data_IF_444834474615
#
_entry.id   IF_444834474615
#
_cell.length_a   1.000
_cell.length_b   1.000
_cell.length_c   1.000
_cell.angle_alpha   90.00
_cell.angle_beta   90.00
_cell.angle_gamma   90.00
#
_symmetry.space_group_name_H-M   'P 1'
#
loop_
_entity.id
_entity.type
_entity.pdbx_description
1 polymer ?
#
# COMPACT_ATOMS: atom_id res chain seq x y z
N UNK A 1 4.07 63.21 -21.19
CA UNK A 1 2.62 62.55 -20.25
C UNK A 1 2.45 61.07 -21.33
N UNK A 2 2.53 61.08 -23.18
CA UNK A 2 2.46 59.81 -23.23
C UNK A 2 3.01 58.62 -23.37
N UNK A 3 4.16 58.94 -23.34
CA UNK A 3 5.39 57.85 -23.54
C UNK A 3 5.05 57.23 -22.08
N UNK A 4 5.21 58.05 -20.93
CA UNK A 4 4.91 57.01 -19.23
C UNK A 4 3.98 56.43 -19.44
N UNK A 5 2.78 56.94 -20.14
CA UNK A 5 1.48 56.50 -19.68
C UNK A 5 1.86 54.87 -21.10
N UNK A 6 1.93 54.73 -21.91
CA UNK A 6 2.75 53.87 -23.18
C UNK A 6 3.53 52.86 -22.31
N UNK A 7 4.60 53.11 -21.33
CA UNK A 7 5.66 52.23 -20.72
C UNK A 7 4.67 51.76 -19.46
N UNK A 8 3.73 52.43 -18.87
CA UNK A 8 3.19 51.83 -17.55
C UNK A 8 1.79 50.84 -18.33
N UNK A 9 1.54 50.92 -19.16
CA UNK A 9 0.57 49.98 -20.03
C UNK A 9 1.50 48.90 -20.41
N UNK A 10 2.23 49.07 -21.43
CA UNK A 10 3.30 48.19 -21.19
C UNK A 10 3.82 46.98 -20.14
N UNK A 11 3.94 47.85 -19.27
CA UNK A 11 4.42 46.96 -17.97
C UNK A 11 3.43 46.02 -17.47
N UNK A 12 1.72 46.58 -17.58
CA UNK A 12 0.39 45.77 -17.10
C UNK A 12 0.20 44.80 -18.11
N UNK A 13 1.08 44.56 -19.28
CA UNK A 13 1.05 43.38 -20.10
C UNK A 13 1.21 42.57 -20.00
N UNK A 14 2.74 42.67 -19.13
CA UNK A 14 3.53 41.54 -18.55
C UNK A 14 3.37 40.70 -17.50
N UNK A 15 2.23 40.46 -17.32
CA UNK A 15 1.71 39.68 -15.79
C UNK A 15 1.50 38.25 -16.37
N UNK A 16 2.90 37.68 -16.07
CA UNK A 16 2.73 36.24 -16.47
C UNK A 16 2.03 35.59 -15.31
N UNK A 17 0.84 34.63 -16.17
CA UNK A 17 -0.16 34.37 -15.12
C UNK A 17 0.74 32.82 -15.07
N UNK A 18 1.60 32.98 -13.88
CA UNK A 18 1.99 31.66 -13.37
C UNK A 18 1.16 30.43 -13.09
N UNK A 19 1.34 29.45 -14.19
CA UNK A 19 0.03 28.48 -13.93
C UNK A 19 0.48 27.60 -12.68
N UNK A 20 -0.02 27.37 -11.31
CA UNK A 20 0.59 26.63 -10.14
C UNK A 20 -0.17 25.26 -10.66
N UNK A 21 0.37 24.40 -10.20
CA UNK A 21 0.05 23.22 -10.04
C UNK A 21 -1.14 22.62 -9.55
N UNK A 22 -1.89 21.60 -10.06
CA UNK A 22 -3.48 21.61 -9.51
C UNK A 22 -3.24 20.72 -8.48
N UNK A 23 -3.65 21.39 -7.02
CA UNK A 23 -4.07 20.00 -5.74
C UNK A 23 -5.59 18.92 -6.21
N UNK A 24 -4.55 17.98 -6.26
CA UNK A 24 -5.40 16.38 -6.69
C UNK A 24 -5.31 15.69 -5.36
N UNK A 25 -6.64 15.90 -4.68
CA UNK A 25 -7.21 15.32 -3.47
C UNK A 25 -7.75 13.76 -3.85
N UNK A 26 -8.07 13.50 -2.55
CA UNK A 26 -8.80 12.07 -2.54
C UNK A 26 -10.56 12.71 -3.35
N UNK A 27 -10.97 13.62 -3.26
CA UNK A 27 -12.51 13.96 -4.01
C UNK A 27 -12.36 14.20 -5.16
N UNK A 28 -11.03 14.53 -5.89
CA UNK A 28 -10.87 15.29 -7.23
C UNK A 28 -10.11 13.97 -7.73
N UNK A 29 -9.81 12.94 -7.61
CA UNK A 29 -8.53 12.68 -8.64
C UNK A 29 -9.38 11.75 -9.59
N UNK A 30 -10.72 11.95 -9.72
CA UNK A 30 -11.22 11.02 -10.67
C UNK A 30 -11.18 12.02 -11.79
N UNK A 31 -10.79 13.48 -12.01
CA UNK A 31 -10.22 14.19 -12.81
C UNK A 31 -9.32 14.02 -13.82
N UNK A 32 -8.40 13.30 -13.21
CA UNK A 32 -7.07 12.97 -13.57
C UNK A 32 -7.18 11.71 -14.86
N UNK A 33 -8.76 10.73 -15.07
CA UNK A 33 -8.82 10.12 -15.82
C UNK A 33 -9.01 10.36 -16.88
N UNK A 34 -9.44 11.85 -17.14
CA UNK A 34 -9.50 12.66 -18.47
C UNK A 34 -8.71 13.38 -19.19
N UNK A 35 -7.74 13.31 -20.29
CA UNK A 35 -7.05 14.04 -20.62
C UNK A 35 -5.72 13.70 -19.85
N UNK A 36 -4.50 14.53 -20.45
CA UNK A 36 -3.61 13.96 -20.47
C UNK A 36 -2.89 14.79 -18.87
N UNK A 37 -2.12 14.57 -18.42
CA UNK A 37 -2.07 14.48 -17.22
C UNK A 37 -0.37 14.20 -16.49
N UNK A 38 0.50 15.20 -15.69
CA UNK A 38 1.55 15.14 -15.14
C UNK A 38 1.38 15.14 -13.62
N UNK A 39 1.41 13.88 -12.88
CA UNK A 39 1.28 14.05 -11.77
C UNK A 39 2.41 13.78 -10.77
N UNK A 40 2.45 14.67 -9.50
CA UNK A 40 3.54 15.00 -8.19
C UNK A 40 3.06 14.14 -7.15
N UNK A 41 3.68 13.01 -6.65
CA UNK A 41 2.92 12.67 -5.11
C UNK A 41 4.77 13.32 -4.08
N UNK A 42 4.15 14.34 -3.29
CA UNK A 42 4.73 14.86 -2.46
C UNK A 42 4.77 14.95 -1.04
N UNK A 43 5.20 15.10 -0.46
CA UNK A 43 5.07 15.20 1.21
C UNK A 43 5.96 16.82 2.02
N UNK A 44 5.44 17.68 2.75
CA UNK A 44 5.71 18.91 3.26
C UNK A 44 7.40 18.19 3.90
N UNK A 45 7.50 17.21 4.70
CA UNK A 45 8.16 16.55 5.46
C UNK A 45 9.40 16.10 4.40
N UNK A 46 9.32 16.13 3.48
CA UNK A 46 10.10 15.30 2.34
C UNK A 46 11.75 16.76 1.82
N UNK A 47 12.53 16.03 2.14
CA UNK A 47 13.64 17.13 1.49
C UNK A 47 13.96 16.87 -0.03
N UNK A 48 13.68 16.23 -0.43
CA UNK A 48 13.96 15.82 -1.90
C UNK A 48 12.34 16.16 -2.73
N UNK A 49 11.53 16.26 -2.05
CA UNK A 49 10.45 16.72 -2.73
C UNK A 49 10.56 18.48 -2.44
N UNK A 50 10.88 18.98 -1.25
CA UNK A 50 11.25 20.69 -1.14
C UNK A 50 12.25 21.16 -2.33
N UNK A 51 12.99 20.31 -2.15
CA UNK A 51 13.97 20.94 -3.45
C UNK A 51 13.34 20.59 -5.18
N UNK A 52 12.31 20.02 -5.49
CA UNK A 52 12.05 19.73 -6.69
C UNK A 52 10.66 20.84 -6.85
N UNK A 53 9.94 21.52 -5.67
CA UNK A 53 8.85 22.58 -6.10
C UNK A 53 9.30 23.10 -7.25
N UNK A 54 10.39 24.03 -7.00
CA UNK A 54 10.60 25.08 -7.90
C UNK A 54 10.57 24.40 -9.47
N UNK A 55 10.93 23.66 -9.93
CA UNK A 55 10.89 22.79 -10.76
C UNK A 55 9.88 22.38 -11.33
N UNK A 56 9.27 21.89 -10.51
CA UNK A 56 7.83 21.70 -10.82
C UNK A 56 6.73 23.09 -11.49
N UNK A 57 7.02 23.89 -10.16
CA UNK A 57 5.86 25.48 -10.28
C UNK A 57 6.81 25.49 -11.72
N UNK A 58 7.33 25.60 -12.37
CA UNK A 58 8.47 26.05 -13.95
C UNK A 58 7.77 25.56 -14.89
N UNK A 59 7.57 23.85 -14.43
CA UNK A 59 6.98 22.39 -15.56
C UNK A 59 5.59 22.75 -15.48
N UNK A 60 5.19 23.11 -14.37
CA UNK A 60 3.44 23.82 -14.44
C UNK A 60 2.94 24.93 -15.46
N UNK A 61 4.43 25.66 -15.73
CA UNK A 61 4.38 26.76 -16.91
C UNK A 61 3.96 26.21 -18.02
N UNK A 62 4.25 25.51 -18.38
CA UNK A 62 4.63 25.03 -20.06
C UNK A 62 2.84 24.07 -20.22
N UNK A 63 2.24 23.75 -19.17
CA UNK A 63 0.76 23.13 -19.50
C UNK A 63 0.13 23.62 -20.51
N UNK A 64 -0.41 25.04 -20.52
CA UNK A 64 -0.77 25.43 -21.97
C UNK A 64 -0.09 24.98 -23.40
N UNK A 65 1.41 25.21 -23.47
CA UNK A 65 2.11 24.38 -24.54
C UNK A 65 1.96 23.29 -25.16
N UNK A 66 1.88 22.42 -23.95
CA UNK A 66 2.34 21.14 -23.86
C UNK A 66 0.68 20.31 -24.13
N UNK A 67 -0.37 21.60 -23.93
CA UNK A 67 -1.92 20.87 -23.67
C UNK A 67 -1.79 19.63 -22.73
N UNK A 68 -1.42 19.60 -21.56
CA UNK A 68 -1.53 18.89 -20.28
C UNK A 68 -2.03 19.72 -19.40
N UNK A 69 -2.54 18.60 -18.32
CA UNK A 69 -2.72 19.50 -16.79
C UNK A 69 -1.19 18.92 -15.86
N UNK A 70 -0.92 19.88 -15.03
CA UNK A 70 -0.10 19.54 -13.96
C UNK A 70 -0.78 19.80 -12.87
N UNK A 71 -0.48 18.45 -12.00
CA UNK A 71 -0.97 18.06 -10.73
C UNK A 71 -0.19 17.97 -9.72
N UNK A 72 -0.52 17.90 -8.49
CA UNK A 72 0.12 17.50 -7.10
C UNK A 72 -0.75 17.14 -6.27
N UNK A 73 -0.01 16.04 -5.51
CA UNK A 73 -0.85 15.34 -4.38
C UNK A 73 0.04 15.53 -3.39
N UNK A 74 0.06 15.62 -2.23
CA UNK A 74 0.29 15.54 -1.04
C UNK A 74 -0.23 13.98 -0.17
N UNK A 75 0.68 13.40 -0.14
CA UNK A 75 0.44 11.88 0.45
C UNK A 75 -0.16 11.67 2.10
N UNK A 76 0.79 13.16 2.96
CA UNK A 76 0.50 13.03 3.96
C UNK A 76 -1.11 13.23 4.09
N UNK A 77 -2.04 14.24 3.62
CA UNK A 77 -3.30 14.70 3.41
C UNK A 77 -3.65 13.39 2.43
N UNK A 78 -3.67 12.70 1.88
CA UNK A 78 -4.06 12.14 0.69
C UNK A 78 -3.50 10.38 1.02
N UNK A 79 -3.70 9.77 2.13
CA UNK A 79 -3.35 8.66 2.13
C UNK A 79 -3.77 7.34 1.25
N UNK A 80 -5.32 7.22 1.06
CA UNK A 80 -5.63 6.86 -0.23
C UNK A 80 -5.40 6.46 -1.65
N UNK A 81 -4.80 8.05 -1.58
CA UNK A 81 -4.41 8.15 -3.35
C UNK A 81 -2.61 7.31 -3.42
N UNK A 82 -1.94 7.77 -1.71
CA UNK A 82 -0.46 7.15 -1.73
C UNK A 82 -0.26 5.30 -1.95
N UNK A 83 -2.17 4.95 -1.50
CA UNK A 83 -1.99 3.81 -1.69
C UNK A 83 -2.69 3.48 -2.85
N UNK A 84 -3.40 4.04 -3.68
CA UNK A 84 -4.30 3.63 -4.60
C UNK A 84 -3.05 3.95 -6.43
N UNK A 85 -2.25 4.38 -6.04
CA UNK A 85 -0.71 4.81 -6.94
C UNK A 85 0.47 4.11 -6.30
N UNK A 86 0.35 2.93 -4.98
CA UNK A 86 1.64 2.15 -4.87
C UNK A 86 2.49 3.18 -4.51
N UNK A 87 2.42 4.53 -4.05
CA UNK A 87 3.41 5.13 -3.61
C UNK A 87 5.30 4.95 -2.90
N UNK A 88 6.10 3.70 -3.20
CA UNK A 88 6.88 3.78 -1.82
C UNK A 88 8.33 4.88 -1.90
N UNK A 89 8.28 5.68 -2.84
CA UNK A 89 9.28 6.93 -2.74
C UNK A 89 8.99 8.10 -3.04
N UNK A 90 9.28 9.39 -2.54
CA UNK A 90 9.28 10.99 -2.74
C UNK A 90 10.24 11.08 -3.12
N UNK A 91 10.07 12.35 -4.12
CA UNK A 91 8.76 12.52 -5.24
C UNK A 91 8.66 11.40 -5.80
N UNK A 92 7.13 10.81 -6.39
CA UNK A 92 6.71 10.02 -7.08
C UNK A 92 5.99 10.67 -8.57
N UNK A 93 6.39 10.35 -9.54
CA UNK A 93 6.04 11.36 -11.03
C UNK A 93 5.46 10.11 -11.94
N UNK A 94 3.86 10.41 -12.32
CA UNK A 94 3.02 9.75 -13.08
C UNK A 94 2.70 10.62 -14.24
N UNK A 95 2.60 9.94 -15.22
CA UNK A 95 2.08 10.13 -16.67
C UNK A 95 0.48 9.60 -16.82
N UNK A 96 -0.27 10.25 -17.09
CA UNK A 96 -1.61 9.71 -17.06
C UNK A 96 -2.34 10.10 -18.57
N UNK A 97 -2.72 9.64 -19.60
CA UNK A 97 -3.29 9.97 -20.25
C UNK A 97 -4.49 9.04 -20.69
N UNK A 98 -5.61 9.55 -20.98
CA UNK A 98 -6.76 8.98 -20.88
C UNK A 98 -7.15 7.92 -19.69
N UNK A 99 -6.82 7.79 -18.89
CA UNK A 99 -6.83 6.69 -17.62
C UNK A 99 -5.61 5.62 -18.01
N UNK A 100 -4.96 5.56 -18.93
CA UNK A 100 -3.77 5.03 -18.74
C UNK A 100 -2.71 5.81 -17.94
N UNK A 101 -1.91 5.00 -17.15
CA UNK A 101 -1.20 5.66 -15.75
C UNK A 101 0.66 5.11 -16.31
N UNK A 102 1.24 5.82 -16.63
CA UNK A 102 2.76 5.31 -16.73
C UNK A 102 3.36 6.07 -15.37
N UNK A 103 4.47 5.11 -14.87
CA UNK A 103 5.24 5.40 -13.74
C UNK A 103 6.23 6.54 -15.23
N UNK A 104 6.97 8.07 -14.43
CA UNK A 104 7.64 8.54 -14.69
C UNK A 104 9.19 7.84 -14.39
N UNK A 105 10.52 8.14 -14.67
CA UNK A 105 11.73 7.46 -13.95
C UNK A 105 12.46 8.02 -14.39
N UNK A 106 12.08 9.25 -15.46
CA UNK A 106 13.71 9.78 -15.96
C UNK A 106 14.46 11.26 -14.97
N UNK A 107 14.77 11.66 -15.52
CA UNK A 107 15.47 12.99 -14.52
C UNK A 107 14.58 13.88 -14.18
N UNK A 108 15.04 15.03 -13.26
CA UNK A 108 14.14 15.89 -12.70
C UNK A 108 14.64 17.28 -13.39
N UNK A 109 15.14 17.61 -14.09
CA UNK A 109 15.19 18.51 -14.51
C UNK A 109 14.08 19.42 -15.53
N UNK A 110 13.50 20.60 -15.21
CA UNK A 110 12.36 20.75 -16.27
C UNK A 110 12.85 20.36 -17.97
N UNK A 111 13.72 20.87 -18.60
CA UNK A 111 13.99 20.41 -19.95
C UNK A 111 13.73 19.09 -20.00
N UNK A 112 14.21 17.68 -19.28
CA UNK A 112 13.64 16.51 -19.46
C UNK A 112 12.23 15.87 -19.39
N UNK A 113 11.52 16.96 -18.33
CA UNK A 113 9.58 16.58 -18.17
C UNK A 113 9.06 17.56 -19.20
N UNK A 114 9.56 18.43 -19.47
CA UNK A 114 9.10 19.26 -21.18
C UNK A 114 9.50 18.29 -22.16
N UNK A 115 10.49 17.41 -22.47
CA UNK A 115 10.88 16.67 -23.66
C UNK A 115 10.03 15.44 -23.53
N UNK A 116 9.93 14.76 -22.04
CA UNK A 116 9.30 13.70 -21.99
C UNK A 116 7.55 13.71 -23.07
N UNK A 117 7.15 14.80 -22.24
CA UNK A 117 5.53 15.19 -23.13
C UNK A 117 5.85 15.47 -24.21
N UNK A 118 6.98 16.34 -24.67
CA UNK A 118 6.63 17.27 -26.31
C UNK A 118 7.41 15.74 -27.19
N UNK A 119 8.48 15.27 -27.19
CA UNK A 119 8.87 14.22 -27.68
C UNK A 119 7.80 13.15 -27.35
N UNK A 120 6.74 13.03 -26.51
CA UNK A 120 5.90 11.81 -26.48
C UNK A 120 6.70 10.33 -25.77
N UNK A 121 8.03 10.49 -25.61
CA UNK A 121 8.52 9.34 -24.61
C UNK A 121 7.94 8.48 -23.92
N UNK A 122 6.65 9.24 -23.65
CA UNK A 122 6.07 8.40 -22.32
C UNK A 122 5.37 6.76 -23.47
N UNK A 123 5.36 7.03 -24.60
CA UNK A 123 4.89 6.00 -25.40
C UNK A 123 5.73 4.90 -25.85
N UNK A 124 6.60 5.14 -25.46
CA UNK A 124 7.87 3.93 -25.18
C UNK A 124 7.86 3.39 -23.67
N UNK A 125 6.54 3.97 -22.59
CA UNK A 125 7.04 3.05 -21.28
C UNK A 125 5.95 2.07 -21.53
N UNK A 126 5.82 1.29 -20.94
CA UNK A 126 4.52 0.22 -20.87
C UNK A 126 3.34 0.62 -19.88
N UNK A 127 2.34 0.76 -19.78
CA UNK A 127 1.26 1.10 -19.11
C UNK A 127 1.36 0.55 -17.90
N UNK A 128 0.79 0.54 -16.97
CA UNK A 128 0.62 0.04 -15.20
C UNK A 128 -0.51 -0.90 -15.93
N UNK A 129 -0.42 -1.96 -15.62
CA UNK A 129 -1.10 -2.94 -16.01
C UNK A 129 -2.43 -2.77 -15.25
N UNK A 130 -3.76 -3.32 -16.10
CA UNK A 130 -4.61 -2.83 -15.66
C UNK A 130 -5.20 -3.48 -14.38
N UNK A 131 -4.83 -4.57 -13.53
CA UNK A 131 -4.84 -4.84 -12.15
C UNK A 131 -3.94 -4.20 -11.00
N UNK A 132 -2.97 -3.43 -11.28
CA UNK A 132 -2.45 -2.20 -10.56
C UNK A 132 -2.86 -1.52 -11.03
N UNK A 133 -3.70 -0.83 -11.95
CA UNK A 133 -4.21 0.65 -12.43
C UNK A 133 -4.82 1.27 -11.37
N UNK A 134 -4.37 2.72 -10.75
CA UNK A 134 -5.14 3.46 -10.12
C UNK A 134 -6.69 3.33 -10.25
N UNK A 135 -6.94 3.71 -11.37
CA UNK A 135 -8.70 3.05 -11.27
C UNK A 135 -9.00 1.66 -11.50
N UNK A 136 -8.43 0.50 -10.60
CA UNK A 136 -8.64 -0.62 -10.75
C UNK A 136 -9.66 -1.18 -9.25
N UNK A 137 -10.12 -1.51 -9.01
CA UNK A 137 -11.06 -2.21 -7.55
C UNK A 137 -10.05 -2.45 -6.83
N UNK A 138 -9.42 -2.96 -6.62
CA UNK A 138 -8.22 -3.62 -5.89
C UNK A 138 -7.09 -2.52 -5.90
N UNK A 139 -7.01 -1.58 -6.36
CA UNK A 139 -6.37 -0.12 -5.69
C UNK A 139 -7.17 0.60 -5.24
N UNK A 140 -8.40 0.47 -5.23
CA UNK A 140 -9.38 1.42 -4.92
C UNK A 140 -9.33 0.86 -2.89
N UNK A 141 -9.75 -0.64 -2.99
CA UNK A 141 -9.47 -1.52 -2.22
C UNK A 141 -8.44 -1.02 -1.37
N UNK A 142 -7.05 -1.16 -2.00
CA UNK A 142 -5.97 -1.03 -0.89
C UNK A 142 -5.72 0.66 -0.81
N UNK A 143 -6.31 1.51 -1.29
CA UNK A 143 -6.04 3.07 -0.65
C UNK A 143 -7.16 3.25 0.45
N UNK A 144 -8.52 2.49 0.49
CA UNK A 144 -9.11 2.35 1.55
C UNK A 144 -8.35 2.09 2.89
N UNK A 145 -7.78 0.94 2.36
CA UNK A 145 -6.96 0.38 3.72
C UNK A 145 -5.80 1.46 4.19
N UNK A 146 -5.26 1.83 3.58
CA UNK A 146 -4.07 2.93 3.87
C UNK A 146 -4.67 4.23 4.30
N UNK A 147 -5.84 4.47 4.08
CA UNK A 147 -7.03 5.59 4.64
C UNK A 147 -7.13 5.19 6.21
N UNK A 148 -7.55 4.02 6.43
CA UNK A 148 -7.98 3.13 7.68
C UNK A 148 -6.67 3.47 8.27
N UNK A 149 -5.60 2.70 7.79
CA UNK A 149 -3.97 2.76 8.77
C UNK A 149 -3.89 3.99 9.08
N UNK A 150 -3.72 5.16 8.68
CA UNK A 150 -3.28 6.49 8.70
C UNK A 150 -4.39 7.30 9.60
N UNK A 151 -6.24 6.43 9.60
CA UNK A 151 -6.93 6.95 10.71
C UNK A 151 -6.49 6.81 12.36
N UNK A 152 -5.93 5.26 12.23
CA UNK A 152 -5.91 4.49 13.47
C UNK A 152 -4.09 5.10 13.91
N UNK A 153 -3.77 5.68 13.12
CA UNK A 153 -2.75 6.45 13.55
C UNK A 153 -2.83 7.97 13.98
N UNK A 154 -3.83 8.90 13.44
CA UNK A 154 -4.33 10.03 13.97
C UNK A 154 -5.35 9.99 15.22
N UNK A 155 -6.26 9.04 15.34
CA UNK A 155 -6.79 8.67 16.86
C UNK A 155 -5.90 8.04 17.65
N UNK A 156 -4.31 7.54 17.61
CA UNK A 156 -3.43 7.31 18.40
C UNK A 156 -2.81 8.71 19.43
N UNK A 157 -2.19 9.12 17.96
CA UNK A 157 -1.98 10.52 17.99
C UNK A 157 -2.97 11.34 19.15
N UNK A 158 -3.97 11.93 18.74
CA UNK A 158 -4.91 12.39 18.95
C UNK A 158 -5.29 11.93 20.66
N UNK A 159 -5.33 10.35 21.16
CA UNK A 159 -5.48 9.87 22.11
C UNK A 159 -4.09 10.59 23.33
N UNK A 160 -3.01 10.46 22.76
CA UNK A 160 -1.52 10.39 23.50
C UNK A 160 -1.39 12.29 23.63
N UNK A 161 -1.49 12.90 22.60
CA UNK A 161 -1.11 14.75 22.48
C UNK A 161 -2.34 15.39 22.95
N UNK A 162 -3.24 15.30 22.88
CA UNK A 162 -4.62 16.09 23.05
C UNK A 162 -5.58 15.45 24.77
N UNK A 163 -5.50 14.09 24.62
CA UNK A 163 -6.07 13.50 25.85
C UNK A 163 -4.96 13.55 27.26
N UNK A 164 -3.39 13.43 26.87
CA UNK A 164 -2.60 13.11 27.70
C UNK A 164 -2.65 11.75 27.99
N UNK A 165 -3.52 10.96 27.75
CA UNK A 165 -2.70 9.15 27.56
C UNK A 165 -1.52 8.99 28.29
N UNK A 166 -1.25 8.18 28.48
CA UNK A 166 0.28 7.34 28.28
C UNK A 166 0.32 6.26 27.59
N UNK A 167 1.17 6.15 26.62
CA UNK A 167 1.38 5.10 25.64
C UNK A 167 0.54 3.90 26.05
N UNK A 168 1.47 3.22 27.28
CA UNK A 168 0.81 1.97 27.75
C UNK A 168 -0.97 2.03 27.72
N UNK A 169 -1.32 2.55 28.19
CA UNK A 169 -3.10 2.66 28.26
C UNK A 169 -3.70 2.53 26.55
N UNK A 170 -2.70 3.21 25.92
CA UNK A 170 -3.73 3.42 24.36
C UNK A 170 -3.33 1.84 24.15
N UNK A 171 -1.81 1.24 24.39
CA UNK A 171 -1.84 -0.46 23.47
C UNK A 171 -2.95 -1.09 23.95
N UNK A 172 -3.53 -1.46 25.49
CA UNK A 172 -4.83 -1.93 26.21
C UNK A 172 -5.68 -1.76 25.73
N UNK A 173 -6.18 -0.41 25.29
CA UNK A 173 -7.17 0.36 24.63
C UNK A 173 -7.44 -0.56 23.23
N UNK A 174 -5.96 -0.53 22.23
CA UNK A 174 -6.10 -1.10 20.83
C UNK A 174 -6.29 -2.72 20.85
N UNK A 175 -5.41 -3.30 21.89
CA UNK A 175 -5.78 -4.65 22.37
C UNK A 175 -6.87 -4.73 22.57
N UNK A 176 -7.78 -4.58 23.20
CA UNK A 176 -9.24 -4.72 23.70
C UNK A 176 -10.18 -5.07 22.37
N UNK A 177 -10.30 -3.33 22.33
CA UNK A 177 -10.53 -3.27 20.94
C UNK A 177 -10.21 -3.90 19.45
N UNK A 178 -9.48 -4.75 19.44
CA UNK A 178 -9.03 -5.95 18.17
C UNK A 178 -9.48 -7.15 18.38
N UNK A 179 -10.09 -7.40 19.76
CA UNK A 179 -10.22 -9.14 20.28
C UNK A 179 -11.93 -8.68 20.34
N UNK A 180 -12.23 -7.32 20.44
CA UNK A 180 -13.69 -7.36 20.54
C UNK A 180 -14.30 -7.59 19.04
N UNK A 181 -13.53 -7.09 18.25
CA UNK A 181 -13.64 -6.81 16.85
C UNK A 181 -13.44 -7.88 16.31
N UNK A 182 -12.40 -8.65 16.79
CA UNK A 182 -12.41 -10.14 16.22
C UNK A 182 -13.28 -11.44 16.74
N UNK A 183 -14.17 -11.05 17.89
CA UNK A 183 -15.33 -11.51 18.60
C UNK A 183 -16.28 -11.40 17.66
N UNK A 184 -16.26 -9.79 17.27
CA UNK A 184 -18.04 -9.95 16.42
C UNK A 184 -17.94 -10.36 15.25
N UNK A 185 -16.45 -10.14 14.31
CA UNK A 185 -16.45 -10.63 13.21
C UNK A 185 -16.52 -12.16 12.96
N UNK A 186 -16.15 -12.86 14.21
CA UNK A 186 -15.80 -14.05 14.18
C UNK A 186 -17.38 -15.04 14.22
N UNK A 187 -18.15 -14.46 15.39
CA UNK A 187 -19.74 -14.65 15.45
C UNK A 187 -20.20 -14.18 14.27
N UNK A 188 -20.09 -13.35 13.53
CA UNK A 188 -20.69 -13.10 11.80
C UNK A 188 -20.78 -14.26 10.75
N UNK A 189 -19.45 -14.18 11.11
CA UNK A 189 -18.81 -15.72 10.18
C UNK A 189 -19.79 -16.67 10.53
N UNK A 190 -19.57 -16.93 11.66
CA UNK A 190 -20.59 -18.33 12.00
C UNK A 190 -21.71 -17.97 11.77
N UNK A 191 -22.65 -17.35 12.00
CA UNK A 191 -23.78 -16.66 11.61
C UNK A 191 -24.24 -16.75 10.12
N UNK A 192 -23.07 -16.49 9.51
CA UNK A 192 -23.64 -16.28 8.13
C UNK A 192 -23.42 -17.77 7.10
N UNK A 193 -22.42 -18.87 8.10
CA UNK A 193 -22.13 -20.22 7.65
C UNK A 193 -23.33 -21.02 7.83
N UNK A 194 -24.25 -20.84 9.41
CA UNK A 194 -25.16 -21.10 9.86
C UNK A 194 -26.60 -20.88 8.75
N UNK A 195 -26.43 -19.97 8.23
CA UNK A 195 -27.71 -19.36 7.38
C UNK A 195 -27.50 -20.04 5.78
N UNK A 196 -26.03 -19.82 5.23
CA UNK A 196 -25.71 -20.87 4.18
C UNK A 196 -25.69 -21.91 4.06
N UNK A 197 -24.78 -22.78 5.06
CA UNK A 197 -25.11 -24.64 5.42
C UNK A 197 -26.64 -24.62 6.25
N UNK A 198 -27.59 -24.95 6.11
CA UNK A 198 -28.61 -25.29 6.76
C UNK A 198 -27.74 -26.93 7.98
N UNK A 199 -27.59 -26.81 8.71
CA UNK A 199 -27.00 -27.91 9.60
C UNK A 199 -27.60 -29.41 9.37
N UNK A 200 -28.08 -30.33 8.57
CA UNK A 200 -28.19 -30.82 8.48
C UNK A 200 -28.34 -32.65 9.47
N UNK A 201 -27.46 -31.49 10.29
CA UNK A 201 -26.66 -32.48 11.09
C UNK A 201 -27.56 -32.74 13.07
N UNK A 202 -29.24 -33.02 13.08
CA UNK A 202 -29.12 -33.42 14.49
C UNK A 202 -28.65 -34.65 15.15
N UNK A 203 -27.98 -35.12 16.05
CA UNK A 203 -27.07 -36.28 16.03
C UNK A 203 -28.20 -36.43 17.43
N UNK A 204 -29.29 -37.63 17.20
CA UNK A 204 -30.70 -38.34 17.55
C UNK A 204 -29.94 -38.57 18.70
N UNK A 205 -30.62 -37.83 20.34
CA UNK A 205 -30.53 -37.80 21.05
C UNK A 205 -30.81 -39.59 21.35
N UNK A 206 -31.28 -40.53 20.70
CA UNK A 206 -31.76 -42.01 21.24
C UNK A 206 -31.41 -43.07 20.98
N UNK A 207 -29.64 -42.79 20.08
CA UNK A 207 -28.93 -43.82 20.01
C UNK A 207 -27.74 -44.27 21.42
N UNK A 208 -27.84 -43.70 22.05
CA UNK A 208 -26.95 -43.75 23.22
C UNK A 208 -28.11 -44.44 24.14
N UNK A 209 -28.59 -45.43 24.49
CA UNK A 209 -29.75 -46.29 25.30
C UNK A 209 -29.81 -47.67 24.23
N UNK A 210 -29.19 -47.91 23.87
CA UNK A 210 -29.23 -49.57 23.32
C UNK A 210 -28.26 -50.42 24.28
N UNK A 211 -28.93 -51.20 25.50
CA UNK A 211 -28.35 -51.98 26.30
C UNK A 211 -27.45 -53.18 25.51
N UNK A 212 -26.23 -53.34 25.51
CA UNK A 212 -25.24 -53.77 25.43
C UNK A 212 -26.01 -55.85 25.18
N UNK A 213 -26.05 -56.52 24.14
CA UNK A 213 -26.80 -57.52 24.96
C UNK A 213 -25.77 -58.26 25.50
N UNK A 214 -26.06 -59.64 26.64
CA UNK A 214 -24.94 -60.20 26.95
C UNK A 214 -24.31 -61.13 26.53
N UNK A 215 -23.10 -61.55 26.68
CA UNK A 215 -22.09 -62.21 26.18
C UNK A 215 -22.47 -63.94 26.43
N UNK A 216 -22.64 -64.72 25.32
CA UNK A 216 -22.88 -66.06 25.36
C UNK A 216 -21.50 -67.00 24.75
N UNK A 217 -20.64 -67.35 25.84
CA UNK A 217 -20.43 -68.54 25.42
C UNK A 217 -19.08 -68.59 24.90
N UNK A 218 -17.80 -68.40 25.27
CA UNK A 218 -16.86 -68.96 25.35
C UNK A 218 -16.04 -70.37 24.24
N UNK A 219 -15.31 -70.33 23.53
CA UNK A 219 -14.59 -71.39 23.31
C UNK A 219 -13.36 -70.63 23.19
N UNK A 220 -11.80 -71.47 23.48
CA UNK A 220 -10.38 -71.36 23.19
C UNK A 220 -10.33 -72.29 22.24
N UNK A 221 -9.39 -71.89 21.06
CA UNK A 221 -8.37 -72.08 20.84
C UNK A 221 -6.78 -71.88 20.16
N UNK A 222 -5.70 -72.29 20.87
CA UNK A 222 -4.75 -71.52 21.02
C UNK A 222 -4.36 -71.65 19.42
N UNK A 223 -3.54 -71.46 19.21
CA UNK A 223 -1.83 -71.32 18.06
C UNK A 223 -1.46 -69.62 17.54
N UNK A 224 -0.23 -69.35 18.07
CA UNK A 224 1.24 -68.88 17.59
C UNK A 224 1.17 -67.85 16.42
N UNK A 225 1.46 -66.91 16.92
CA UNK A 225 3.11 -66.38 15.83
C UNK A 225 2.92 -65.49 14.91
N UNK A 226 3.92 -64.92 15.69
CA UNK A 226 4.93 -63.66 14.48
C UNK A 226 3.76 -61.91 14.11
N UNK A 227 4.01 -60.86 14.66
CA UNK A 227 5.48 -60.36 14.49
C UNK A 227 5.45 -59.40 13.39
N UNK A 228 4.83 -58.04 13.42
CA UNK A 228 5.89 -56.56 13.26
C UNK A 228 5.31 -55.60 13.73
N UNK A 229 6.35 -55.32 14.63
CA UNK A 229 5.85 -53.56 15.00
C UNK A 229 6.44 -52.58 13.95
N UNK A 230 5.63 -51.74 13.72
CA UNK A 230 6.18 -50.61 13.18
C UNK A 230 5.59 -49.42 14.45
N UNK A 231 7.10 -49.04 14.65
CA UNK A 231 7.46 -47.66 15.34
C UNK A 231 6.89 -46.44 14.57
N UNK A 232 6.55 -45.50 15.12
CA UNK A 232 6.30 -44.34 14.46
C UNK A 232 7.02 -43.52 15.32
N UNK A 233 8.33 -43.20 14.67
CA UNK A 233 9.40 -42.01 15.13
C UNK A 233 8.74 -40.65 15.39
N UNK A 234 8.85 -40.35 16.66
CA UNK A 234 8.77 -38.59 17.00
C UNK A 234 10.15 -38.41 17.10
N UNK A 235 10.83 -37.78 15.75
CA UNK A 235 12.30 -36.62 16.06
C UNK A 235 11.55 -35.26 16.78
N UNK A 236 12.29 -35.17 17.90
CA UNK A 236 12.52 -34.04 18.67
C UNK A 236 14.57 -34.02 18.79
N UNK A 237 14.67 -32.53 17.71
CA UNK A 237 15.92 -32.38 17.53
C UNK A 237 16.20 -31.35 18.66
N UNK A 238 16.18 -31.48 19.50
CA UNK A 238 17.16 -30.20 20.38
C UNK A 238 18.67 -30.74 20.67
N UNK A 239 19.46 -30.32 19.84
CA UNK A 239 21.07 -30.50 19.72
C UNK A 239 22.36 -29.52 19.62
N UNK A 240 22.32 -28.55 20.23
CA UNK A 240 23.61 -27.77 20.13
C UNK A 240 24.93 -28.29 20.28
N UNK A 241 25.50 -28.07 19.07
CA UNK A 241 26.81 -28.00 19.34
C UNK A 241 27.88 -27.10 18.25
N UNK A 242 28.89 -25.98 18.75
CA UNK A 242 29.56 -25.42 18.83
C UNK A 242 31.18 -25.61 17.90
N UNK A 243 31.34 -24.78 17.12
CA UNK A 243 32.68 -25.44 16.90
C UNK A 243 33.04 -24.34 15.98
N UNK A 244 34.11 -23.17 16.30
CA UNK A 244 34.97 -22.27 15.76
C UNK A 244 35.47 -22.73 14.12
N UNK A 245 35.66 -21.51 13.79
CA UNK A 245 36.27 -21.53 12.42
C UNK A 245 35.98 -20.07 12.05
N UNK A 246 37.59 -19.30 12.37
CA UNK A 246 38.43 -18.29 11.75
C UNK A 246 38.38 -18.72 10.41
N UNK A 247 37.57 -17.19 9.51
CA UNK A 247 38.03 -16.84 8.21
C UNK A 247 38.28 -15.26 8.39
N UNK A 248 39.34 -14.59 8.05
CA UNK A 248 39.64 -13.28 7.49
C UNK A 248 38.96 -12.50 6.53
N UNK A 249 38.73 -11.38 6.66
CA UNK A 249 37.97 -10.66 5.69
C UNK A 249 38.90 -10.27 4.41
N UNK A 250 38.68 -10.70 3.50
CA UNK A 250 39.79 -10.28 2.69
C UNK A 250 39.87 -8.77 1.85
N UNK A 251 40.87 -8.09 2.07
CA UNK A 251 40.86 -6.56 1.49
C UNK A 251 40.68 -6.34 -0.10
N UNK A 252 40.09 -5.82 -0.49
CA UNK A 252 40.49 -5.25 -2.12
C UNK A 252 41.00 -3.99 -2.18
N UNK A 253 42.12 -4.35 -2.68
CA UNK A 253 43.24 -3.64 -3.42
C UNK A 253 42.54 -2.84 -4.42
N UNK A 254 42.48 -1.37 -4.24
CA UNK A 254 42.26 -0.13 -5.69
C UNK A 254 43.26 -0.10 -6.12
N UNK A 255 43.46 -0.32 -7.23
CA UNK A 255 44.54 -0.02 -8.22
C UNK A 255 44.21 1.42 -8.93
N UNK A 256 45.40 2.29 -8.56
CA UNK A 256 45.43 4.11 -9.07
C UNK A 256 46.00 3.39 -10.42
N UNK A 257 45.49 4.07 -11.42
CA UNK A 257 46.11 4.46 -12.97
C UNK A 257 46.56 5.64 -13.13
N UNK A 258 47.65 6.07 -13.35
CA UNK A 258 48.07 7.21 -13.71
C UNK A 258 47.13 8.09 -14.74
#
# INVERSE_FOLDING_TARGET
MFHVLFVSVTILFFSQTQCKPIEVTEDNWSDVLEGEWMLEFMAPWCPACRGFVETWDKFSDWSKDLDIKVGVVDVTENPGLSGRFLVSSLPSLYHIKNGQFRQYKGGRKETELVSFVDDKKWEELDPIPWYFSPASVQMAALGQFFKAAMAVRDIYNMMTKEYGIPEWACYVIFAIATILLGLILGLLIVLCCDMMLPSKYVPNPKEKLQPRPPAEGVQKEDEDADGEESETDIIDDTKTTEKDGDSKPRRRRVKKAD
#
